data_IF_414448190033
#
_entry.id   IF_414448190033
#
_cell.length_a   1.000
_cell.length_b   1.000
_cell.length_c   1.000
_cell.angle_alpha   90.00
_cell.angle_beta   90.00
_cell.angle_gamma   90.00
#
_symmetry.space_group_name_H-M   'P 1'
#
loop_
_entity.id
_entity.type
_entity.pdbx_description
1 polymer ?
#
# COMPACT_ATOMS: atom_id res chain seq x y z
N UNK A 1 2.73 -3.15 -12.61
CA UNK A 1 1.63 -1.66 -12.54
C UNK A 1 2.41 -0.18 -12.87
N UNK A 2 1.53 0.37 -14.05
CA UNK A 2 2.07 1.72 -14.39
C UNK A 2 2.00 2.62 -12.77
N UNK A 3 3.06 2.85 -12.25
CA UNK A 3 2.91 3.53 -11.05
C UNK A 3 1.81 4.65 -10.95
N UNK A 4 1.82 5.63 -12.40
CA UNK A 4 1.44 6.76 -12.11
C UNK A 4 -0.37 6.75 -11.47
N UNK A 5 -0.75 5.88 -12.58
CA UNK A 5 -2.44 5.65 -12.69
C UNK A 5 -3.27 4.84 -10.82
N UNK A 6 -1.88 4.43 -10.12
CA UNK A 6 -2.40 3.86 -9.18
C UNK A 6 -2.53 5.28 -7.92
N UNK A 7 -1.28 6.26 -8.02
CA UNK A 7 -1.15 7.38 -7.73
C UNK A 7 -2.25 8.35 -7.80
N UNK A 8 -2.92 8.40 -9.04
CA UNK A 8 -4.21 8.96 -9.33
C UNK A 8 -5.43 8.72 -8.81
N UNK A 9 -5.73 7.38 -8.84
CA UNK A 9 -6.41 6.43 -8.30
C UNK A 9 -6.95 6.51 -6.82
N UNK A 10 -5.60 6.72 -6.27
CA UNK A 10 -5.50 7.44 -4.55
C UNK A 10 -5.71 8.87 -4.50
N UNK A 11 -5.90 9.82 -5.52
CA UNK A 11 -5.68 10.77 -5.02
C UNK A 11 -7.25 11.54 -5.51
N UNK A 12 -8.22 10.67 -5.95
CA UNK A 12 -9.61 10.90 -6.53
C UNK A 12 -10.48 9.96 -4.91
N UNK A 13 -9.56 9.10 -4.09
CA UNK A 13 -10.31 8.43 -3.06
C UNK A 13 -10.17 9.17 -1.37
N UNK A 14 -11.63 9.38 -1.14
CA UNK A 14 -11.71 10.22 0.38
C UNK A 14 -10.58 9.96 1.39
N UNK A 15 -10.32 10.76 2.48
CA UNK A 15 -9.56 10.47 3.81
C UNK A 15 -9.83 9.37 4.66
N UNK A 16 -10.96 9.09 4.26
CA UNK A 16 -11.00 7.66 5.16
C UNK A 16 -11.23 6.66 4.05
N UNK A 17 -11.55 6.56 3.07
CA UNK A 17 -10.95 5.49 1.77
C UNK A 17 -9.46 4.96 2.26
N UNK A 18 -8.78 6.22 1.46
CA UNK A 18 -7.37 6.30 1.98
C UNK A 18 -6.83 5.70 3.48
N UNK A 19 -7.53 5.64 4.09
CA UNK A 19 -7.12 5.28 5.82
C UNK A 19 -7.31 3.76 6.03
N UNK A 20 -8.22 3.27 5.23
CA UNK A 20 -9.04 1.84 5.17
C UNK A 20 -7.93 1.05 4.47
N UNK A 21 -7.50 1.58 2.87
CA UNK A 21 -6.99 1.34 2.27
C UNK A 21 -5.49 0.67 2.85
N UNK A 22 -4.70 1.73 3.73
CA UNK A 22 -3.53 1.52 4.19
C UNK A 22 -3.98 0.65 5.59
N UNK A 23 -4.50 0.67 6.11
CA UNK A 23 -4.94 -0.77 6.99
C UNK A 23 -5.18 -1.87 6.37
N UNK A 24 -5.53 -1.93 5.51
CA UNK A 24 -5.66 -3.01 4.25
C UNK A 24 -3.89 -3.66 3.54
N UNK A 25 -3.95 -2.21 3.07
CA UNK A 25 -2.39 -2.89 2.80
C UNK A 25 -1.32 -3.36 3.90
N UNK A 26 -0.95 -2.63 4.77
CA UNK A 26 -0.72 -3.03 6.49
C UNK A 26 -0.97 -4.50 6.35
N UNK A 27 -2.12 -5.13 6.31
CA UNK A 27 -2.43 -6.23 6.45
C UNK A 27 -1.98 -7.38 5.92
N UNK A 28 -1.98 -7.17 4.61
CA UNK A 28 -1.44 -7.62 3.35
C UNK A 28 0.22 -7.67 3.80
N UNK A 29 0.84 -6.58 3.92
CA UNK A 29 2.25 -7.01 4.69
C UNK A 29 3.10 -7.65 5.18
N UNK A 30 2.11 -7.65 6.50
CA UNK A 30 1.65 -8.26 7.63
C UNK A 30 1.66 -10.15 7.53
N UNK A 31 0.57 -10.30 6.66
CA UNK A 31 0.98 -11.91 6.35
C UNK A 31 2.03 -12.73 5.11
N UNK A 32 2.27 -11.49 4.20
CA UNK A 32 3.56 -11.56 3.04
C UNK A 32 4.76 -11.78 3.96
N UNK A 33 5.12 -11.03 5.40
CA UNK A 33 6.16 -11.60 5.97
C UNK A 33 5.75 -12.65 6.59
N UNK A 34 5.36 -13.13 7.36
CA UNK A 34 4.71 -14.15 7.81
C UNK A 34 5.03 -15.36 6.73
N UNK A 35 4.30 -15.31 5.77
CA UNK A 35 4.34 -16.52 4.79
C UNK A 35 5.76 -16.57 4.27
N UNK A 36 6.73 -15.35 4.26
CA UNK A 36 8.19 -15.33 3.51
C UNK A 36 8.72 -15.54 4.73
N UNK A 37 8.65 -15.70 6.27
CA UNK A 37 8.99 -16.11 7.46
C UNK A 37 9.07 -18.07 7.12
N UNK A 38 7.84 -18.44 6.94
CA UNK A 38 7.43 -20.26 6.72
C UNK A 38 7.87 -20.49 5.77
N UNK A 39 8.56 -19.76 4.79
CA UNK A 39 9.53 -19.94 2.93
C UNK A 39 8.06 -20.73 2.39
N UNK A 40 6.90 -20.17 2.41
CA UNK A 40 5.60 -20.48 1.72
C UNK A 40 5.10 -19.08 0.65
N UNK A 41 6.36 -18.13 0.63
CA UNK A 41 5.78 -17.11 -0.10
C UNK A 41 6.74 -17.66 -2.15
N UNK A 42 5.93 -17.72 -3.13
CA UNK A 42 6.61 -17.79 -4.01
C UNK A 42 7.19 -16.46 -4.47
N UNK A 43 6.47 -15.65 -4.33
CA UNK A 43 7.12 -14.17 -4.89
C UNK A 43 7.19 -13.32 -3.59
N UNK A 44 8.37 -13.15 -3.52
CA UNK A 44 8.86 -11.95 -2.23
C UNK A 44 8.85 -10.72 -2.72
N UNK A 45 9.10 -10.16 -4.48
CA UNK A 45 8.71 -8.94 -5.00
C UNK A 45 7.31 -8.40 -4.74
N UNK A 46 6.58 -9.01 -4.10
CA UNK A 46 5.38 -8.87 -3.67
C UNK A 46 5.60 -7.92 -2.40
N UNK A 47 6.10 -8.27 -1.65
CA UNK A 47 7.15 -7.49 -0.66
C UNK A 47 7.17 -6.49 -0.73
N UNK A 48 7.68 -6.10 -1.77
CA UNK A 48 8.95 -4.57 -2.28
C UNK A 48 7.53 -3.92 -2.42
N UNK A 49 6.88 -4.02 -3.82
CA UNK A 49 5.73 -3.46 -4.20
C UNK A 49 4.64 -3.43 -2.90
N UNK A 50 3.56 -4.17 -1.84
CA UNK A 50 3.05 -3.67 -0.80
C UNK A 50 3.77 -2.36 -0.25
N UNK A 51 4.68 -2.25 0.65
CA UNK A 51 5.52 -1.41 0.99
C UNK A 51 5.72 -0.56 0.09
N UNK A 52 6.16 -0.23 -1.41
CA UNK A 52 5.62 1.38 -1.95
C UNK A 52 4.29 1.52 -1.90
N UNK A 53 3.13 0.57 -1.97
CA UNK A 53 1.82 0.98 -2.06
C UNK A 53 1.54 1.86 -1.03
N UNK A 54 1.77 1.23 0.38
CA UNK A 54 1.61 2.11 1.83
C UNK A 54 2.49 3.23 1.46
N UNK A 55 3.63 3.44 1.40
CA UNK A 55 4.55 4.57 0.88
C UNK A 55 3.63 6.03 0.66
N UNK A 56 3.11 5.46 -0.82
CA UNK A 56 2.64 6.41 -1.89
C UNK A 56 1.03 6.55 -1.00
N UNK A 57 0.25 5.81 -0.66
CA UNK A 57 -1.02 6.03 0.16
C UNK A 57 -0.96 7.37 0.76
N UNK A 58 0.69 7.04 2.53
CA UNK A 58 0.99 7.75 3.00
C UNK A 58 0.50 9.57 2.99
N UNK A 59 1.57 9.24 1.26
CA UNK A 59 2.04 10.50 0.39
C UNK A 59 0.57 11.35 0.56
N UNK A 60 -0.10 10.60 -0.05
CA UNK A 60 -1.46 11.23 -0.82
C UNK A 60 -2.26 11.87 0.39
N UNK A 61 -1.49 10.88 1.89
CA UNK A 61 -2.92 11.59 2.82
C UNK A 61 -2.40 12.91 3.39
N UNK A 62 -0.56 12.78 3.47
CA UNK A 62 -0.30 13.97 3.63
C UNK A 62 -0.33 14.94 2.88
N UNK A 63 -0.44 14.81 1.60
CA UNK A 63 -0.92 16.07 0.73
C UNK A 63 -1.94 16.60 0.70
N UNK A 64 -3.19 15.86 0.98
CA UNK A 64 -4.58 15.93 1.02
C UNK A 64 -4.67 16.65 2.61
N UNK A 65 -3.68 16.72 3.77
CA UNK A 65 -3.75 17.06 5.09
C UNK A 65 -2.93 18.49 4.73
N UNK A 66 -1.85 18.64 4.10
CA UNK A 66 -1.46 20.05 3.52
C UNK A 66 -2.28 20.75 2.83
N UNK A 67 -3.07 20.95 1.84
CA UNK A 67 -3.82 21.10 0.94
C UNK A 67 -5.29 22.01 2.07
#
# INVERSE_FOLDING_TARGET
MKTNKFVEELKNKSANELNEELVAAKKELFNLRFQNATNQLDNTSRIKEVRKNIARIQTVITEKANA
#
